data_IF_524661768631
#
_entry.id   IF_524661768631
#
_cell.length_a   1.000
_cell.length_b   1.000
_cell.length_c   1.000
_cell.angle_alpha   90.00
_cell.angle_beta   90.00
_cell.angle_gamma   90.00
#
_symmetry.space_group_name_H-M   'P 1'
#
loop_
_entity.id
_entity.type
_entity.pdbx_description
1 polymer ?
#
# COMPACT_ATOMS: atom_id res chain seq x y z
N UNK A 1 22.80 3.17 -5.67
CA UNK A 1 22.80 2.71 -4.60
C UNK A 1 21.48 2.85 -3.55
N UNK A 2 20.43 2.00 -4.01
CA UNK A 2 19.30 2.96 -3.01
C UNK A 2 19.38 2.20 -1.70
N UNK A 3 19.02 3.05 -0.69
CA UNK A 3 18.82 2.79 0.19
C UNK A 3 17.53 1.95 0.96
N UNK A 4 17.42 1.15 1.53
CA UNK A 4 16.19 0.25 2.16
C UNK A 4 14.83 1.01 2.36
N UNK A 5 14.75 2.19 2.94
CA UNK A 5 13.45 2.84 2.74
C UNK A 5 12.98 3.56 1.10
N UNK A 6 14.10 3.82 0.32
CA UNK A 6 13.68 3.85 -1.19
C UNK A 6 13.22 2.54 -1.97
N UNK A 7 13.74 1.78 -1.38
CA UNK A 7 13.19 0.15 -1.80
C UNK A 7 11.46 0.28 -1.26
N UNK A 8 11.32 0.09 -0.29
CA UNK A 8 10.40 0.41 0.40
C UNK A 8 8.84 1.35 0.21
N UNK A 9 9.54 2.43 -0.68
CA UNK A 9 8.62 3.29 -1.41
C UNK A 9 8.47 3.09 -2.66
N UNK A 10 9.01 2.30 -3.08
CA UNK A 10 8.77 1.84 -4.78
C UNK A 10 8.01 0.71 -4.87
N UNK A 11 8.15 -0.08 -3.52
CA UNK A 11 7.16 -1.29 -3.61
C UNK A 11 5.87 -1.08 -3.15
N UNK A 12 6.19 0.69 -2.27
CA UNK A 12 4.52 0.78 -2.00
C UNK A 12 3.71 1.71 -3.08
N UNK A 13 4.68 2.38 -4.44
CA UNK A 13 4.13 2.57 -5.51
C UNK A 13 3.92 1.73 -6.34
N UNK A 14 4.52 -0.22 -6.33
CA UNK A 14 3.88 -0.87 -7.07
C UNK A 14 2.63 -1.59 -6.33
N UNK A 15 2.10 -1.73 -5.02
CA UNK A 15 1.01 -1.80 -4.32
C UNK A 15 0.02 -1.13 -4.96
N UNK A 16 0.16 0.16 -5.01
CA UNK A 16 -0.86 1.18 -5.41
C UNK A 16 -0.77 1.17 -7.40
N UNK A 17 -0.19 1.02 -8.15
CA UNK A 17 -0.23 0.65 -9.20
C UNK A 17 -0.76 -0.36 -9.60
N UNK A 18 -0.45 -1.71 -8.78
CA UNK A 18 -1.47 -3.03 -9.02
C UNK A 18 -3.09 -3.18 -8.33
N UNK A 19 -3.24 -2.09 -7.43
CA UNK A 19 -4.54 -1.98 -6.87
C UNK A 19 -5.67 -0.79 -8.36
N UNK A 20 -4.75 -0.27 -8.75
CA UNK A 20 -6.12 0.35 -9.97
C UNK A 20 -5.76 -0.67 -10.78
N UNK A 21 -4.77 -1.27 -11.46
CA UNK A 21 -4.94 -2.28 -12.58
C UNK A 21 -6.32 -3.18 -12.31
N UNK A 22 -6.33 -3.65 -11.02
CA UNK A 22 -7.17 -4.69 -10.58
C UNK A 22 -8.75 -3.84 -10.75
N UNK A 23 -8.99 -2.28 -10.13
CA UNK A 23 -9.84 -2.16 -10.46
C UNK A 23 -10.52 -1.85 -11.60
N UNK A 24 -9.63 -1.28 -12.06
CA UNK A 24 -10.01 -0.78 -13.88
C UNK A 24 -9.90 -1.52 -14.25
N UNK A 25 -9.72 -3.47 -14.20
CA UNK A 25 -9.85 -4.52 -15.10
C UNK A 25 -11.15 -5.21 -14.65
N UNK A 26 -11.18 -5.12 -12.85
CA UNK A 26 -12.65 -5.36 -12.94
C UNK A 26 -14.00 -4.42 -13.59
N UNK A 27 -13.73 -3.07 -13.21
CA UNK A 27 -14.57 -2.13 -13.96
C UNK A 27 -15.27 -2.62 -15.42
N UNK A 28 -13.81 -2.61 -16.34
CA UNK A 28 -13.80 -3.11 -17.83
C UNK A 28 -14.83 -4.50 -17.70
N UNK A 29 -14.16 -5.24 -17.08
CA UNK A 29 -15.00 -6.90 -17.23
C UNK A 29 -16.67 -6.33 -16.78
N UNK A 30 -16.75 -6.03 -15.91
CA UNK A 30 -18.73 -5.52 -15.49
C UNK A 30 -19.24 -5.12 -16.35
N UNK A 31 -19.24 -4.38 -17.49
CA UNK A 31 -19.61 -4.16 -18.74
C UNK A 31 -20.17 -5.59 -19.43
N UNK A 32 -18.76 -6.55 -19.79
CA UNK A 32 -19.27 -7.73 -20.34
C UNK A 32 -19.78 -9.04 -19.70
N UNK A 33 -20.03 -8.65 -18.48
CA UNK A 33 -20.91 -9.34 -17.38
C UNK A 33 -22.01 -9.29 -17.39
N UNK A 34 -22.24 -7.92 -17.56
CA UNK A 34 -23.78 -7.17 -17.37
C UNK A 34 -24.89 -8.29 -18.42
N UNK A 35 -26.13 -9.04 -17.76
CA UNK A 35 -27.11 -9.35 -17.98
C UNK A 35 -28.31 -8.48 -18.48
N UNK A 36 -29.03 -8.57 -19.45
CA UNK A 36 -30.27 -7.99 -19.54
C UNK A 36 -31.12 -8.53 -18.90
N UNK A 37 -32.27 -7.89 -18.47
CA UNK A 37 -33.14 -8.09 -17.74
C UNK A 37 -33.96 -9.17 -18.24
N UNK A 38 -34.19 -9.82 -19.81
CA UNK A 38 -34.61 -10.49 -20.50
C UNK A 38 -33.58 -11.78 -21.04
N UNK A 39 -32.46 -11.56 -20.88
CA UNK A 39 -31.28 -12.40 -21.53
C UNK A 39 -31.63 -14.25 -21.24
N UNK A 40 -32.53 -14.58 -20.34
CA UNK A 40 -33.01 -15.84 -19.99
C UNK A 40 -34.01 -16.39 -20.71
N UNK A 41 -34.45 -15.32 -21.53
CA UNK A 41 -36.04 -15.06 -21.77
C UNK A 41 -37.13 -16.07 -20.97
N UNK A 42 -37.84 -16.59 -21.47
CA UNK A 42 -39.25 -17.46 -20.72
C UNK A 42 -38.79 -18.89 -20.23
N UNK A 43 -37.37 -19.04 -20.42
CA UNK A 43 -37.33 -20.55 -20.21
C UNK A 43 -37.52 -20.80 -18.27
N UNK A 44 -38.05 -22.12 -18.10
CA UNK A 44 -38.61 -22.44 -16.83
C UNK A 44 -37.37 -22.38 -15.51
N UNK A 45 -36.16 -22.13 -16.01
CA UNK A 45 -35.19 -21.99 -15.42
C UNK A 45 -34.45 -20.74 -15.57
N UNK A 46 -35.26 -19.80 -16.58
CA UNK A 46 -34.46 -18.69 -16.56
C UNK A 46 -34.00 -17.39 -15.40
N UNK A 47 -35.16 -17.39 -14.32
CA UNK A 47 -35.65 -16.40 -12.83
C UNK A 47 -33.86 -17.01 -12.08
N UNK A 48 -33.91 -18.77 -12.45
CA UNK A 48 -32.91 -18.88 -11.25
C UNK A 48 -31.83 -18.86 -12.17
N UNK A 49 -31.42 -18.86 -12.92
CA UNK A 49 -30.16 -18.55 -13.82
C UNK A 49 -29.92 -17.15 -13.63
N UNK A 50 -30.62 -16.03 -14.17
CA UNK A 50 -30.20 -14.74 -13.61
C UNK A 50 -29.96 -14.30 -12.09
N UNK A 51 -30.83 -14.91 -11.11
CA UNK A 51 -30.44 -14.66 -9.87
C UNK A 51 -28.92 -15.48 -9.12
N UNK A 52 -28.55 -16.69 -9.88
CA UNK A 52 -27.23 -16.91 -9.58
C UNK A 52 -25.84 -16.20 -10.48
N UNK A 53 -26.37 -15.70 -11.74
CA UNK A 53 -25.51 -14.77 -12.09
C UNK A 53 -25.52 -13.59 -11.38
N UNK A 54 -26.41 -12.82 -10.94
CA UNK A 54 -26.60 -11.62 -10.20
C UNK A 54 -25.74 -11.81 -8.85
N UNK A 55 -26.33 -12.71 -8.21
CA UNK A 55 -25.60 -13.20 -7.08
C UNK A 55 -23.81 -13.67 -6.99
N UNK A 56 -22.96 -13.95 -8.32
CA UNK A 56 -22.63 -14.59 -8.83
C UNK A 56 -21.30 -13.17 -8.52
N UNK A 57 -21.73 -12.00 -9.60
CA UNK A 57 -21.62 -11.28 -9.79
C UNK A 57 -21.19 -9.92 -8.82
N UNK A 58 -21.89 -10.15 -8.04
CA UNK A 58 -21.97 -8.99 -6.38
C UNK A 58 -20.63 -9.87 -5.62
N UNK A 59 -20.67 -10.83 -5.62
CA UNK A 59 -19.90 -11.62 -4.85
C UNK A 59 -18.14 -11.27 -4.93
N UNK A 60 -18.22 -11.16 -6.44
CA UNK A 60 -16.82 -11.05 -7.52
C UNK A 60 -17.16 -9.34 -7.10
N UNK A 61 -17.65 -8.35 -7.11
CA UNK A 61 -17.66 -6.85 -6.51
C UNK A 61 -17.20 -6.98 -5.39
N UNK A 62 -17.57 -7.94 -4.08
CA UNK A 62 -16.96 -7.53 -3.11
C UNK A 62 -15.64 -8.45 -2.67
N UNK A 63 -15.35 -9.11 -3.56
CA UNK A 63 -13.85 -9.76 -3.44
C UNK A 63 -12.50 -8.89 -4.16
N UNK A 64 -13.26 -8.44 -5.25
CA UNK A 64 -12.11 -7.35 -6.42
C UNK A 64 -12.05 -6.22 -4.99
N UNK A 65 -13.05 -5.47 -4.60
CA UNK A 65 -12.96 -4.58 -3.76
C UNK A 65 -12.15 -4.48 -2.47
N UNK A 66 -12.12 -6.04 -1.62
CA UNK A 66 -11.01 -6.19 -0.78
C UNK A 66 -10.05 -6.50 -1.24
N UNK A 67 -9.53 -6.91 -2.69
CA UNK A 67 -8.47 -7.28 -2.63
C UNK A 67 -7.73 -6.23 -3.20
N UNK A 68 -8.61 -4.92 -3.66
CA UNK A 68 -7.74 -3.30 -3.87
C UNK A 68 -7.38 -2.96 -2.27
N UNK A 69 -8.52 -2.89 -1.73
CA UNK A 69 -8.14 -2.66 -0.23
C UNK A 69 -7.18 -3.06 0.82
N UNK A 70 -6.78 -4.47 0.35
CA UNK A 70 -5.50 -4.89 0.87
C UNK A 70 -4.01 -4.11 0.07
N UNK A 71 -4.24 -4.50 -1.10
CA UNK A 71 -3.12 -3.75 -2.00
C UNK A 71 -2.89 -2.23 -1.21
N UNK A 72 -3.74 -1.52 -0.68
CA UNK A 72 -3.79 0.30 -0.51
C UNK A 72 -3.09 0.14 1.01
N UNK A 73 -3.66 -0.93 2.15
CA UNK A 73 -3.11 -0.89 3.34
C UNK A 73 -1.32 -1.03 3.19
N UNK A 74 -1.26 -2.63 2.16
CA UNK A 74 0.01 -2.47 2.05
C UNK A 74 0.92 -1.68 1.67
N UNK A 75 0.48 -0.62 0.76
CA UNK A 75 1.04 0.48 0.18
C UNK A 75 1.23 1.80 1.69
N UNK A 76 0.53 1.59 2.49
CA UNK A 76 -0.03 2.75 3.51
C UNK A 76 1.58 2.11 4.52
N UNK A 77 1.00 0.70 4.56
CA UNK A 77 2.11 0.09 5.67
C UNK A 77 3.90 0.30 5.30
N UNK A 78 3.93 -0.25 4.16
CA UNK A 78 5.28 0.41 3.40
C UNK A 78 5.50 1.57 3.72
N UNK A 79 4.83 2.77 3.39
CA UNK A 79 5.24 3.85 3.73
C UNK A 79 5.32 4.14 4.95
N UNK A 80 4.75 4.05 5.69
CA UNK A 80 4.95 4.24 7.13
C UNK A 80 6.22 3.60 7.64
N UNK A 81 6.51 2.41 7.14
CA UNK A 81 7.84 1.88 7.48
C UNK A 81 9.15 2.16 6.94
N UNK A 82 8.86 2.87 5.72
CA UNK A 82 9.88 3.69 5.01
C UNK A 82 9.88 4.79 5.92
N UNK A 83 8.84 6.07 6.56
CA UNK A 83 9.50 6.82 7.03
C UNK A 83 10.23 6.30 8.20
N UNK A 84 9.16 5.83 9.00
CA UNK A 84 9.68 5.32 10.36
C UNK A 84 11.20 5.01 10.33
N UNK A 85 11.73 4.17 9.65
CA UNK A 85 13.44 3.85 9.18
C UNK A 85 14.52 4.98 8.89
N UNK A 86 13.66 6.58 8.11
CA UNK A 86 14.60 7.34 7.60
C UNK A 86 14.49 8.24 8.87
N UNK A 87 13.24 8.78 9.95
CA UNK A 87 13.32 9.55 10.65
C UNK A 87 14.14 8.92 11.97
N UNK A 88 14.59 7.38 12.11
CA UNK A 88 15.10 6.90 13.00
C UNK A 88 16.45 7.20 12.61
N UNK A 89 17.23 6.96 11.62
CA UNK A 89 18.26 7.59 10.79
C UNK A 89 18.58 8.49 11.40
N UNK A 90 18.17 9.72 10.81
CA UNK A 90 18.40 10.85 11.41
C UNK A 90 18.15 11.63 12.27
N UNK A 91 17.59 11.25 13.59
CA UNK A 91 17.55 10.66 14.80
C UNK A 91 18.90 10.67 15.91
N UNK A 92 19.25 9.29 14.92
CA UNK A 92 20.41 8.32 15.84
C UNK A 92 21.57 9.21 15.07
N UNK A 93 21.61 10.00 13.75
CA UNK A 93 22.67 11.05 13.35
C UNK A 93 22.85 12.51 13.99
N UNK A 94 21.66 12.83 14.22
CA UNK A 94 21.65 14.09 15.69
C UNK A 94 22.54 13.58 16.73
N UNK A 95 21.80 12.70 17.42
CA UNK A 95 22.80 11.76 18.48
C UNK A 95 23.92 11.64 18.53
N UNK A 96 24.52 11.29 17.30
CA UNK A 96 26.10 10.98 16.94
C UNK A 96 26.97 12.31 17.15
N UNK A 97 26.44 12.73 16.05
CA UNK A 97 26.79 14.61 16.04
C UNK A 97 26.88 15.44 16.98
N UNK A 98 26.05 15.00 18.48
CA UNK A 98 25.69 15.98 19.15
C UNK A 98 27.06 15.18 20.35
N UNK A 99 26.86 14.30 20.15
CA UNK A 99 28.15 13.47 21.40
C UNK A 99 29.75 13.72 20.89
N UNK A 100 29.84 13.64 19.37
CA UNK A 100 31.14 14.33 19.38
C UNK A 100 31.44 15.46 18.97
N UNK A 101 30.33 16.35 19.54
CA UNK A 101 30.42 17.68 19.79
C UNK A 101 31.05 18.06 21.23
N UNK A 102 30.42 17.10 22.11
CA UNK A 102 30.85 17.22 23.44
C UNK A 102 32.59 16.65 23.43
N UNK A 103 32.86 15.59 23.16
CA UNK A 103 33.90 14.74 23.10
C UNK A 103 35.04 15.63 22.39
N UNK A 104 34.87 16.66 21.74
CA UNK A 104 35.84 17.91 21.14
C UNK A 104 35.97 19.17 21.79
N UNK A 105 35.33 19.31 22.49
CA UNK A 105 35.10 20.48 23.65
C UNK A 105 35.41 20.14 24.61
N UNK A 106 35.47 18.86 25.52
CA UNK A 106 36.00 18.99 26.46
C UNK A 106 38.19 18.71 26.59
N UNK A 107 38.18 18.44 25.65
CA UNK A 107 40.05 18.20 24.57
C UNK A 107 40.55 19.95 25.44
N UNK A 108 39.82 20.72 25.30
CA UNK A 108 40.62 22.15 25.77
C UNK A 108 40.54 23.10 26.82
N UNK A 109 39.96 22.10 27.96
CA UNK A 109 39.79 22.86 29.39
C UNK A 109 41.11 22.78 30.33
N UNK A 110 41.99 21.96 30.17
CA UNK A 110 42.98 21.71 30.62
C UNK A 110 44.00 22.24 31.23
N UNK A 111 44.49 23.70 31.75
CA UNK A 111 45.66 23.86 32.22
C UNK A 111 45.73 25.53 32.71
N UNK A 112 45.28 26.04 33.51
CA UNK A 112 45.46 26.72 34.92
C UNK A 112 46.35 26.24 35.83
N UNK A 113 47.51 26.59 35.63
CA UNK A 113 48.76 26.63 36.38
C UNK A 113 48.74 27.65 37.53
N UNK A 114 49.00 26.98 38.79
CA UNK A 114 49.48 27.57 39.71
C UNK A 114 49.25 29.26 39.85
#
# INVERSE_FOLDING_TARGET
MYTVPEQLSELAGTCLSASQEVLDAWTGAQGVLALAAGAAGNTAGGGSFLAAHTSTAESADLVFGRFVAVLEQDMDDLYAVAFDMSTTDESTAATYRAGQAGLQGGAGGGRRAV
#
